data_IF_639931498542
#
_entry.id   IF_639931498542
#
_cell.length_a   1.000
_cell.length_b   1.000
_cell.length_c   1.000
_cell.angle_alpha   90.00
_cell.angle_beta   90.00
_cell.angle_gamma   90.00
#
_symmetry.space_group_name_H-M   'P 1'
#
loop_
_entity.id
_entity.type
_entity.pdbx_description
1 polymer ?
#
# COMPACT_ATOMS: atom_id res chain seq x y z
N UNK A 1 13.89 7.13 12.82
CA UNK A 1 13.12 7.00 11.88
C UNK A 1 13.09 5.40 11.28
N UNK A 2 11.66 5.00 11.85
CA UNK A 2 11.34 3.54 11.40
C UNK A 2 11.26 3.17 10.11
N UNK A 3 12.36 2.11 9.38
CA UNK A 3 11.98 1.91 8.04
C UNK A 3 10.45 2.09 7.82
N UNK A 4 9.98 2.04 6.84
CA UNK A 4 8.58 1.82 6.52
C UNK A 4 8.07 0.61 6.18
N UNK A 5 7.29 0.16 6.85
CA UNK A 5 7.35 -1.63 6.56
C UNK A 5 6.29 -1.78 4.61
N UNK A 6 7.22 -2.51 4.19
CA UNK A 6 6.68 -2.19 2.84
C UNK A 6 5.98 -3.64 2.44
N UNK A 7 5.20 -3.93 2.16
CA UNK A 7 3.96 -4.58 1.32
C UNK A 7 3.83 -4.79 -0.42
N UNK A 8 4.59 -5.87 -0.33
CA UNK A 8 4.90 -6.14 -2.39
C UNK A 8 3.24 -6.83 -2.30
N UNK A 9 2.52 -6.68 -3.46
CA UNK A 9 1.01 -6.57 -4.01
C UNK A 9 1.31 -6.60 -5.80
N UNK A 10 0.07 -7.71 -6.37
CA UNK A 10 0.78 -7.87 -7.95
C UNK A 10 -0.43 -7.20 -8.20
N UNK A 11 -1.10 -5.96 -7.40
CA UNK A 11 -2.22 -5.13 -8.11
C UNK A 11 -2.33 -3.49 -8.16
N UNK A 12 -1.94 -3.13 -8.68
CA UNK A 12 -1.80 -1.68 -8.94
C UNK A 12 -3.01 -0.86 -7.94
N UNK A 13 -4.10 -1.15 -6.99
CA UNK A 13 -5.06 -0.86 -6.25
C UNK A 13 -4.87 -1.79 -4.93
N UNK A 14 -4.52 -0.78 -3.70
CA UNK A 14 -4.33 -1.95 -2.89
C UNK A 14 -5.61 -1.27 -1.98
N UNK A 15 -6.06 -1.89 -0.86
CA UNK A 15 -6.84 -1.92 0.38
C UNK A 15 -6.03 -1.88 1.45
N UNK A 16 -6.22 -0.73 2.30
CA UNK A 16 -5.09 -0.83 3.33
C UNK A 16 -5.98 -1.12 4.43
N UNK A 17 -6.15 -1.72 5.68
CA UNK A 17 -7.39 -1.64 6.58
C UNK A 17 -6.41 -1.51 8.07
N UNK A 18 -5.24 -0.61 8.29
CA UNK A 18 -4.49 -0.14 9.06
C UNK A 18 -3.89 -1.27 10.18
N UNK A 19 -4.23 -1.96 9.39
CA UNK A 19 -3.57 -3.40 10.71
C UNK A 19 -4.48 -3.71 11.78
N UNK A 20 -4.27 -4.95 12.84
CA UNK A 20 -5.32 -4.98 13.46
C UNK A 20 -4.77 -4.69 15.18
N UNK A 21 -4.21 -3.44 14.97
CA UNK A 21 -4.17 -2.61 16.03
C UNK A 21 -4.92 -1.29 16.31
N UNK A 22 -4.35 -1.04 17.77
CA UNK A 22 -5.31 0.01 18.32
C UNK A 22 -5.41 1.51 17.65
N UNK A 23 -4.17 1.42 17.02
CA UNK A 23 -4.01 2.73 16.27
C UNK A 23 -4.49 2.57 14.85
N UNK A 24 -4.44 1.16 14.21
CA UNK A 24 -5.20 1.35 12.85
C UNK A 24 -6.23 1.93 12.10
N UNK A 25 -6.32 2.34 11.01
CA UNK A 25 -7.44 3.34 10.49
C UNK A 25 -8.39 2.81 9.91
N UNK A 26 -9.44 2.97 9.30
CA UNK A 26 -10.26 2.05 8.45
C UNK A 26 -9.54 1.89 6.91
N UNK A 27 -10.80 1.07 6.28
CA UNK A 27 -10.10 0.52 4.65
C UNK A 27 -10.24 2.33 4.59
N UNK A 28 -9.28 1.93 3.68
CA UNK A 28 -9.06 2.97 2.67
C UNK A 28 -8.24 2.24 1.59
N UNK A 29 -8.75 2.95 0.18
CA UNK A 29 -8.17 2.13 -1.31
C UNK A 29 -7.28 3.60 -1.88
N UNK A 30 -6.39 2.27 -2.11
CA UNK A 30 -4.86 3.27 -2.27
C UNK A 30 -4.52 2.99 -4.07
N UNK A 31 -4.22 3.89 -4.80
CA UNK A 31 -4.15 3.28 -6.24
C UNK A 31 -2.19 4.14 -6.05
N UNK A 32 -1.35 3.03 -6.94
CA UNK A 32 -0.02 3.74 -7.53
C UNK A 32 0.23 3.88 -8.42
N UNK A 33 -0.78 4.16 -9.25
CA UNK A 33 -0.38 5.08 -10.58
C UNK A 33 0.90 4.28 -11.04
N UNK A 34 0.94 4.90 -11.86
CA UNK A 34 2.51 4.86 -12.61
C UNK A 34 3.89 4.50 -12.00
N UNK A 35 3.64 5.03 -10.80
CA UNK A 35 4.48 4.75 -9.90
C UNK A 35 5.41 3.50 -9.40
N UNK A 36 3.72 2.57 -9.70
CA UNK A 36 3.92 0.94 -8.73
C UNK A 36 4.29 1.15 -7.55
N UNK A 37 4.10 2.23 -6.42
CA UNK A 37 4.18 2.29 -5.40
C UNK A 37 3.30 3.25 -5.00
N UNK A 38 2.98 3.38 -3.50
CA UNK A 38 2.08 4.06 -2.59
C UNK A 38 1.98 3.85 -1.54
N UNK A 39 2.24 5.39 -0.68
CA UNK A 39 2.23 5.36 0.76
C UNK A 39 0.89 5.51 1.83
N UNK A 40 0.93 4.29 2.65
CA UNK A 40 -0.36 5.21 3.47
C UNK A 40 -0.37 6.15 4.21
N UNK A 41 -1.16 7.14 3.90
CA UNK A 41 -0.59 8.28 5.01
C UNK A 41 -0.98 8.17 6.86
N UNK A 42 -1.67 7.60 6.64
CA UNK A 42 -2.05 6.88 8.02
C UNK A 42 -1.28 5.87 9.36
N UNK A 43 -0.94 4.67 8.13
CA UNK A 43 -0.27 3.43 8.87
C UNK A 43 1.51 3.62 8.34
N UNK A 44 1.18 4.42 7.63
CA UNK A 44 3.09 4.89 7.07
C UNK A 44 3.72 3.41 6.28
N UNK A 45 2.81 2.52 5.99
CA UNK A 45 3.11 1.36 5.15
C UNK A 45 3.10 1.78 3.76
N UNK A 46 4.19 1.53 2.94
CA UNK A 46 4.35 1.50 1.31
C UNK A 46 4.22 0.55 1.26
N UNK A 47 3.20 0.23 -0.43
CA UNK A 47 2.38 -0.95 -0.65
C UNK A 47 3.48 -0.73 -2.20
N UNK A 48 4.08 -1.66 -2.60
CA UNK A 48 4.89 -1.36 -4.03
C UNK A 48 4.34 -3.15 -5.02
N UNK A 49 4.18 -2.44 -6.27
CA UNK A 49 4.15 -3.51 -7.24
C UNK A 49 5.07 -4.68 -7.38
N UNK A 50 4.65 -5.71 -6.93
CA UNK A 50 5.36 -6.91 -7.64
C UNK A 50 5.88 -6.87 -8.85
N UNK A 51 7.14 -7.57 -8.57
CA UNK A 51 8.53 -7.39 -10.47
C UNK A 51 7.43 -8.77 -11.33
N UNK A 52 6.68 -7.88 -12.15
CA UNK A 52 5.86 -8.44 -13.48
C UNK A 52 4.58 -8.24 -13.04
N UNK A 53 3.63 -7.62 -12.18
CA UNK A 53 2.60 -7.45 -11.96
C UNK A 53 1.96 -5.88 -12.72
N UNK A 54 1.35 -6.15 -13.47
CA UNK A 54 0.79 -5.26 -14.73
C UNK A 54 -0.15 -4.39 -13.75
N UNK A 55 0.40 -2.92 -13.51
CA UNK A 55 -0.55 -1.95 -13.74
C UNK A 55 -1.84 -1.60 -14.37
N UNK A 56 -3.13 -2.35 -14.38
CA UNK A 56 -3.79 -2.54 -15.14
C UNK A 56 -4.66 -0.96 -15.20
N UNK A 57 -4.74 -0.29 -16.56
CA UNK A 57 -5.51 1.19 -16.28
C UNK A 57 -6.60 0.86 -16.78
#
# INVERSE_FOLDING_TARGET
MEPPEIVKTEQSRVACDGGDGALGHPRVFLDMGASGKVDCPYCGRRFELAEGAAAAH
#
